data_IF_577685683832
#
_entry.id   IF_577685683832
#
_cell.length_a   1.000
_cell.length_b   1.000
_cell.length_c   1.000
_cell.angle_alpha   90.00
_cell.angle_beta   90.00
_cell.angle_gamma   90.00
#
_symmetry.space_group_name_H-M   'P 1'
#
loop_
_entity.id
_entity.type
_entity.pdbx_description
1 polymer ?
#
# COMPACT_ATOMS: atom_id res chain seq x y z
N UNK A 1 -25.29 4.26 1.33
CA UNK A 1 -24.41 5.06 1.44
C UNK A 1 -23.50 4.81 2.81
N UNK A 2 -24.00 4.95 4.38
CA UNK A 2 -23.07 4.66 5.33
C UNK A 2 -21.77 3.27 5.13
N UNK A 3 -22.22 2.24 4.05
CA UNK A 3 -21.23 1.07 4.10
C UNK A 3 -20.35 1.42 3.22
N UNK A 4 -21.05 1.96 2.12
CA UNK A 4 -20.24 1.77 0.61
C UNK A 4 -19.51 3.28 0.96
N UNK A 5 -19.48 4.30 1.88
CA UNK A 5 -18.14 4.94 2.14
C UNK A 5 -16.96 4.83 3.12
N UNK A 6 -17.33 3.41 3.83
CA UNK A 6 -16.64 2.71 4.47
C UNK A 6 -15.88 1.53 3.54
N UNK A 7 -16.31 1.11 2.55
CA UNK A 7 -15.63 0.30 1.80
C UNK A 7 -14.79 1.13 0.82
N UNK A 8 -15.09 2.28 0.45
CA UNK A 8 -14.25 3.17 -0.03
C UNK A 8 -12.99 3.69 0.53
N UNK A 9 -13.56 4.23 1.37
CA UNK A 9 -11.84 4.62 2.61
C UNK A 9 -11.43 3.28 2.77
N UNK A 10 -11.82 2.64 2.85
CA UNK A 10 -10.21 0.74 3.36
C UNK A 10 -9.96 0.87 1.99
N UNK A 11 -10.33 0.93 0.51
CA UNK A 11 -9.95 1.06 -0.35
C UNK A 11 -8.85 2.27 -0.78
N UNK A 12 -9.32 3.69 -0.44
CA UNK A 12 -8.30 4.69 -0.08
C UNK A 12 -7.10 4.15 0.78
N UNK A 13 -7.18 3.74 1.53
CA UNK A 13 -6.38 2.96 2.40
C UNK A 13 -5.37 2.30 2.26
N UNK A 14 -5.43 1.44 1.80
CA UNK A 14 -4.34 0.31 0.73
C UNK A 14 -3.85 1.14 -0.07
N UNK A 15 -4.78 1.56 -1.09
CA UNK A 15 -4.25 2.43 -2.19
C UNK A 15 -3.08 3.54 -1.66
N UNK A 16 -2.76 4.21 -1.23
CA UNK A 16 -2.40 5.52 -0.59
C UNK A 16 -1.27 4.36 0.12
N UNK A 17 -1.45 3.35 0.90
CA UNK A 17 0.12 2.30 1.13
C UNK A 17 0.59 1.96 0.39
N UNK A 18 -0.16 1.27 -0.81
CA UNK A 18 0.06 0.92 -1.81
C UNK A 18 1.51 1.90 -2.55
N UNK A 19 0.90 3.15 -2.72
CA UNK A 19 1.67 4.47 -3.66
C UNK A 19 2.47 4.28 -2.39
N UNK A 20 2.73 4.58 -1.37
CA UNK A 20 3.76 5.23 -1.16
C UNK A 20 4.94 3.82 -0.34
N UNK A 21 4.42 2.76 -1.17
CA UNK A 21 5.25 1.36 -1.25
C UNK A 21 5.93 1.73 -2.28
N UNK A 22 5.42 1.76 -3.29
CA UNK A 22 5.84 2.09 -4.98
C UNK A 22 6.71 3.37 -4.84
N UNK A 23 6.44 4.73 -4.45
CA UNK A 23 7.09 5.89 -4.26
C UNK A 23 8.47 5.38 -3.07
N UNK A 24 8.35 4.85 -2.30
CA UNK A 24 9.71 4.28 -1.64
C UNK A 24 10.24 3.18 -1.96
N UNK A 25 10.00 2.23 -3.10
CA UNK A 25 10.85 1.14 -3.78
C UNK A 25 11.49 1.78 -4.50
N UNK A 26 10.98 2.91 -5.85
CA UNK A 26 11.58 3.74 -6.86
C UNK A 26 12.12 4.79 -6.24
N UNK A 27 12.39 5.20 -5.35
CA UNK A 27 13.13 6.03 -4.69
C UNK A 27 14.51 5.63 -4.64
N UNK A 28 15.40 6.99 -5.37
CA UNK A 28 16.99 7.21 -4.74
C UNK A 28 17.57 7.69 -4.19
N UNK A 29 18.58 7.55 -3.17
CA UNK A 29 19.51 8.63 -2.15
C UNK A 29 19.93 9.85 -3.23
N UNK A 30 19.20 11.03 -2.69
CA UNK A 30 20.36 12.08 -3.28
C UNK A 30 21.57 12.84 -2.93
N UNK A 31 21.93 11.99 -1.98
CA UNK A 31 23.51 12.45 -1.27
C UNK A 31 24.20 11.28 -1.42
N UNK A 32 25.45 11.36 -2.10
CA UNK A 32 26.68 10.59 -1.77
C UNK A 32 26.95 10.11 -0.24
N UNK A 33 26.92 10.75 0.56
CA UNK A 33 27.38 10.72 1.81
C UNK A 33 26.70 9.54 2.43
N UNK A 34 25.48 9.87 2.50
CA UNK A 34 24.54 8.46 3.46
C UNK A 34 23.70 7.58 2.55
N UNK A 35 24.46 7.50 1.30
CA UNK A 35 23.63 6.72 -0.15
C UNK A 35 22.93 5.55 0.49
N UNK A 36 23.71 4.88 1.06
CA UNK A 36 23.45 3.12 1.33
C UNK A 36 22.55 3.09 2.13
N UNK A 37 22.58 3.91 3.62
CA UNK A 37 21.54 3.74 4.88
C UNK A 37 20.47 4.65 4.21
N UNK A 38 20.35 5.66 3.10
CA UNK A 38 19.15 5.99 2.78
C UNK A 38 18.57 5.08 2.27
N UNK A 39 19.36 4.39 0.87
CA UNK A 39 19.05 3.49 -0.18
C UNK A 39 17.51 2.30 0.95
N UNK A 40 18.68 1.87 1.82
CA UNK A 40 18.03 0.75 2.19
C UNK A 40 17.14 0.91 3.30
N UNK A 41 17.05 2.37 4.14
CA UNK A 41 15.96 2.65 4.88
C UNK A 41 14.85 2.39 3.98
N UNK A 42 14.90 3.42 2.74
CA UNK A 42 13.75 3.55 1.99
C UNK A 42 13.23 2.21 1.35
N UNK A 43 13.82 1.51 1.10
CA UNK A 43 13.51 -0.01 0.65
C UNK A 43 13.03 -0.49 1.79
N UNK A 44 13.54 -0.52 3.10
CA UNK A 44 12.75 -1.08 4.45
C UNK A 44 11.39 -0.69 4.51
N UNK A 45 11.20 0.74 4.66
CA UNK A 45 9.72 1.59 4.08
C UNK A 45 8.96 1.34 3.00
N UNK A 46 9.71 0.91 2.01
CA UNK A 46 8.71 0.23 1.03
C UNK A 46 7.79 -1.32 1.42
N UNK A 47 8.87 -2.37 1.75
CA UNK A 47 8.13 -3.20 2.33
C UNK A 47 7.70 -3.29 3.45
N UNK A 48 7.52 -2.30 4.45
CA UNK A 48 6.37 -1.92 5.53
C UNK A 48 5.21 -1.90 5.12
N UNK A 49 5.06 -0.65 4.20
CA UNK A 49 3.93 -0.13 3.70
C UNK A 49 3.47 -1.26 3.03
N UNK A 50 3.84 -1.85 2.13
CA UNK A 50 3.55 -3.11 0.46
C UNK A 50 2.85 -3.99 2.03
N UNK A 51 3.70 -4.52 2.65
CA UNK A 51 3.16 -5.74 3.87
C UNK A 51 2.16 -5.48 4.55
N UNK A 52 2.02 -3.94 5.31
CA UNK A 52 0.65 -3.67 5.85
C UNK A 52 -0.65 -3.10 4.70
N UNK A 53 0.23 -2.67 3.75
CA UNK A 53 -1.14 -2.77 2.63
C UNK A 53 -1.63 -4.05 2.70
N UNK A 54 -1.06 -5.28 1.92
CA UNK A 54 -1.34 -6.64 2.13
C UNK A 54 -2.17 -7.17 3.20
N UNK A 55 -1.56 -7.01 4.53
CA UNK A 55 -2.15 -7.46 5.57
C UNK A 55 -3.63 -6.75 6.24
N UNK A 56 -3.50 -5.65 5.57
CA UNK A 56 -5.21 -4.91 5.68
C UNK A 56 -6.12 -5.50 4.70
N UNK A 57 -5.58 -5.29 2.88
CA UNK A 57 -6.44 -6.08 2.14
C UNK A 57 -6.72 -7.49 2.60
N UNK A 58 -5.68 -8.42 2.67
CA UNK A 58 -6.07 -9.87 2.94
C UNK A 58 -7.34 -9.73 4.70
N UNK A 59 -6.83 -9.14 5.10
CA UNK A 59 -7.98 -9.09 6.56
C UNK A 59 -9.58 -8.41 6.24
N UNK A 60 -9.48 -7.76 5.53
CA UNK A 60 -10.61 -6.90 4.98
C UNK A 60 -11.62 -7.72 4.32
N UNK A 61 -10.75 -8.26 2.66
CA UNK A 61 -11.51 -9.43 1.97
C UNK A 61 -11.77 -10.22 2.64
N UNK A 62 -11.04 -11.31 3.93
CA UNK A 62 -11.75 -12.17 4.62
C UNK A 62 -12.79 -12.08 5.15
N UNK A 63 -13.40 -11.03 5.43
CA UNK A 63 -14.20 -10.05 5.75
C UNK A 63 -15.83 -9.59 5.20
N UNK A 64 -15.44 -9.30 3.92
CA UNK A 64 -16.21 -8.73 3.16
C UNK A 64 -16.29 -7.14 3.38
N UNK A 65 -15.61 -6.75 4.18
CA UNK A 65 -15.25 -5.58 4.05
C UNK A 65 -14.45 -4.41 2.77
N UNK A 66 -14.05 -5.09 1.87
CA UNK A 66 -13.98 -4.39 0.54
C UNK A 66 -15.14 -4.55 -0.94
N UNK A 67 -15.26 -3.39 -1.57
CA UNK A 67 -16.32 -3.62 -1.97
C UNK A 67 -15.62 -4.97 -3.45
N UNK A 68 -16.69 -5.92 -3.92
CA UNK A 68 -16.52 -6.81 -4.95
C UNK A 68 -15.63 -6.03 -5.99
N UNK A 69 -14.75 -6.41 -6.30
CA UNK A 69 -14.21 -6.26 -7.74
C UNK A 69 -14.64 -7.00 -8.59
N UNK A 70 -15.58 -6.35 -9.69
CA UNK A 70 -16.15 -7.38 -10.23
C UNK A 70 -15.05 -7.81 -11.12
N UNK A 71 -14.77 -9.42 -11.39
CA UNK A 71 -13.94 -10.35 -11.93
C UNK A 71 -13.88 -10.19 -13.24
N UNK A 72 -15.29 -9.54 -13.85
CA UNK A 72 -15.77 -9.47 -15.06
C UNK A 72 -15.51 -8.47 -16.01
N UNK A 73 -14.05 -8.13 -16.13
CA UNK A 73 -13.31 -8.03 -17.50
C UNK A 73 -12.09 -8.94 -17.82
N UNK A 74 -12.18 -9.53 -18.81
CA UNK A 74 -11.01 -10.52 -19.37
C UNK A 74 -9.95 -9.85 -19.54
#
# INVERSE_FOLDING_TARGET
>A
MKQEIKQQIRITIIGILGWCAILCAVSEPASQDDWFMVFLASKAIAVLFGYAAYILWRYWDAKGLLPEMDDDEV
#
